data_IF_555314507596
#
_entry.id   IF_555314507596
#
_cell.length_a   1.000
_cell.length_b   1.000
_cell.length_c   1.000
_cell.angle_alpha   90.00
_cell.angle_beta   90.00
_cell.angle_gamma   90.00
#
_symmetry.space_group_name_H-M   'P 1'
#
loop_
_entity.id
_entity.type
_entity.pdbx_description
1 polymer ?
#
# COMPACT_ATOMS: atom_id res chain seq x y z
N UNK A 1 -4.77 24.25 16.59
CA UNK A 1 -6.11 24.73 16.51
C UNK A 1 -7.17 23.35 16.49
N UNK A 2 -8.33 22.93 17.48
CA UNK A 2 -8.94 22.64 17.45
C UNK A 2 -9.88 22.32 16.15
N UNK A 3 -9.78 21.35 15.38
CA UNK A 3 -10.71 21.26 14.15
C UNK A 3 -11.73 20.99 14.61
N UNK A 4 -12.78 22.32 14.08
CA UNK A 4 -14.46 22.22 14.14
C UNK A 4 -14.72 21.89 12.99
N UNK A 5 -14.94 20.46 12.86
CA UNK A 5 -15.98 19.83 11.89
C UNK A 5 -17.33 19.91 12.10
N UNK A 6 -17.53 21.35 11.57
CA UNK A 6 -19.41 21.65 11.65
C UNK A 6 -20.09 20.87 10.09
N UNK A 7 -19.73 19.59 9.89
CA UNK A 7 -20.37 18.89 9.26
C UNK A 7 -20.87 17.18 9.67
N UNK A 8 -22.60 17.64 9.38
CA UNK A 8 -23.53 16.46 9.74
C UNK A 8 -22.90 14.95 9.01
N UNK A 9 -22.62 14.84 7.77
CA UNK A 9 -22.07 13.47 7.33
C UNK A 9 -20.94 12.79 8.41
N UNK A 10 -19.44 14.10 8.58
CA UNK A 10 -18.72 13.48 9.77
C UNK A 10 -19.15 13.30 11.12
N UNK A 11 -20.14 13.90 11.75
CA UNK A 11 -20.61 13.18 12.81
C UNK A 11 -21.98 11.95 12.60
N UNK A 12 -22.05 11.67 11.70
CA UNK A 12 -22.65 10.02 11.59
C UNK A 12 -21.64 9.49 11.29
N UNK A 13 -20.91 9.12 10.99
CA UNK A 13 -19.35 8.80 10.44
C UNK A 13 -18.78 8.33 11.44
N UNK A 14 -18.47 9.06 12.62
CA UNK A 14 -18.09 9.56 14.02
C UNK A 14 -18.80 8.39 14.53
N UNK A 15 -20.78 8.84 15.05
CA UNK A 15 -21.14 7.81 15.55
C UNK A 15 -21.05 6.35 15.21
N UNK A 16 -20.94 6.30 14.09
CA UNK A 16 -20.72 4.95 13.09
C UNK A 16 -19.53 4.20 14.29
N UNK A 17 -18.66 4.69 13.77
CA UNK A 17 -17.19 4.28 14.18
C UNK A 17 -17.30 3.97 16.02
N UNK A 18 -18.12 5.00 16.81
CA UNK A 18 -17.91 4.51 17.95
C UNK A 18 -18.74 3.52 18.30
N UNK A 19 -19.61 3.39 17.59
CA UNK A 19 -20.55 2.14 17.93
C UNK A 19 -19.53 0.78 17.65
N UNK A 20 -18.86 0.41 16.57
CA UNK A 20 -18.05 -0.21 15.97
C UNK A 20 -16.96 -0.45 17.13
N UNK A 21 -16.14 0.73 17.27
CA UNK A 21 -15.02 0.76 18.18
C UNK A 21 -15.02 0.85 19.88
N UNK A 22 -16.34 0.93 20.16
CA UNK A 22 -16.77 1.72 21.58
C UNK A 22 -16.12 2.66 22.10
N UNK A 23 -15.01 3.46 21.83
CA UNK A 23 -14.10 4.18 22.08
C UNK A 23 -14.67 5.54 22.46
N UNK A 24 -13.92 6.69 22.44
CA UNK A 24 -14.49 8.07 22.45
C UNK A 24 -14.36 8.84 21.41
N UNK A 25 -15.48 9.54 21.02
CA UNK A 25 -15.48 10.10 19.73
C UNK A 25 -13.89 11.04 19.67
N UNK A 26 -13.19 11.21 20.66
CA UNK A 26 -11.66 11.68 19.85
C UNK A 26 -11.20 10.96 19.91
N UNK A 27 -10.59 9.49 20.20
CA UNK A 27 -9.98 8.40 19.99
C UNK A 27 -10.33 7.75 19.05
N UNK A 28 -11.55 7.16 18.25
CA UNK A 28 -12.34 6.71 17.65
C UNK A 28 -11.57 7.86 15.91
N UNK A 29 -11.80 9.52 15.83
CA UNK A 29 -11.44 9.99 15.15
C UNK A 29 -9.64 9.86 15.06
N UNK A 30 -9.43 10.00 16.20
CA UNK A 30 -7.74 9.69 16.14
C UNK A 30 -6.89 8.62 15.29
N UNK A 31 -7.87 7.08 15.55
CA UNK A 31 -7.51 6.34 15.15
C UNK A 31 -7.40 5.95 13.87
N UNK A 32 -8.70 6.76 13.27
CA UNK A 32 -9.18 6.68 11.77
C UNK A 32 -8.02 7.80 10.74
N UNK A 33 -7.95 8.52 11.76
CA UNK A 33 -6.83 9.48 11.00
C UNK A 33 -5.53 9.21 10.90
N UNK A 34 -4.97 8.33 12.31
CA UNK A 34 -3.49 7.85 12.07
C UNK A 34 -3.68 6.28 10.97
N UNK A 35 -4.92 5.44 10.70
CA UNK A 35 -4.63 4.50 9.80
C UNK A 35 -5.20 5.18 8.81
N UNK A 36 -5.93 6.05 8.18
CA UNK A 36 -5.86 6.89 7.31
C UNK A 36 -4.65 7.65 6.67
N UNK A 37 -3.64 8.24 7.68
CA UNK A 37 -1.85 8.22 7.22
C UNK A 37 -1.26 7.29 7.01
N UNK A 38 -1.72 6.36 7.78
CA UNK A 38 -0.54 4.84 7.24
C UNK A 38 -0.82 4.50 6.20
N UNK A 39 -1.97 4.25 6.08
CA UNK A 39 -2.50 3.43 4.61
C UNK A 39 -1.81 4.34 3.39
N UNK A 40 -1.59 5.55 3.66
CA UNK A 40 -1.56 6.50 2.44
C UNK A 40 -0.44 6.31 2.16
N UNK A 41 0.84 6.63 3.81
CA UNK A 41 2.06 6.32 3.28
C UNK A 41 2.50 4.88 3.08
N UNK A 42 2.38 3.90 3.49
CA UNK A 42 2.08 2.98 2.87
C UNK A 42 2.56 2.55 1.22
N UNK A 43 1.27 3.04 1.01
CA UNK A 43 1.06 3.44 -0.56
C UNK A 43 1.58 3.80 -1.54
N UNK A 44 2.28 4.48 -0.80
CA UNK A 44 3.58 5.34 -1.08
C UNK A 44 4.68 4.71 -1.27
N UNK A 45 5.24 4.36 -0.27
CA UNK A 45 6.27 3.39 -0.05
C UNK A 45 6.52 2.08 -1.22
N UNK A 46 5.28 1.60 -1.03
CA UNK A 46 5.00 0.31 -2.20
C UNK A 46 5.70 0.88 -3.36
N UNK A 47 4.92 2.04 -4.10
CA UNK A 47 5.59 2.52 -5.33
C UNK A 47 6.45 2.89 -5.51
N UNK A 48 7.10 3.60 -4.45
CA UNK A 48 8.68 3.73 -4.46
C UNK A 48 10.01 2.43 -3.82
N UNK A 49 9.02 1.36 -3.76
CA UNK A 49 9.83 0.07 -3.49
C UNK A 49 9.67 -0.82 -4.80
N UNK A 50 8.74 -0.33 -5.27
CA UNK A 50 8.99 -1.25 -6.58
C UNK A 50 9.11 -0.18 -7.97
N UNK A 51 9.45 0.55 -7.56
CA UNK A 51 9.81 1.98 -9.05
C UNK A 51 11.39 1.02 -9.55
N UNK A 52 12.14 1.14 -8.78
CA UNK A 52 13.88 0.52 -8.74
C UNK A 52 13.42 -0.89 -9.52
N UNK A 53 12.25 -1.85 -9.51
CA UNK A 53 12.23 -2.90 -9.91
C UNK A 53 11.20 -3.35 -11.50
N UNK A 54 10.53 -1.79 -11.37
CA UNK A 54 9.94 -1.68 -12.64
C UNK A 54 10.91 -1.28 -13.43
N UNK A 55 11.82 -0.27 -13.04
CA UNK A 55 12.16 0.54 -14.43
C UNK A 55 13.49 -0.54 -14.49
N UNK A 56 13.85 -1.37 -13.67
CA UNK A 56 14.58 -2.47 -14.27
C UNK A 56 13.87 -3.25 -15.57
N UNK A 57 13.21 -3.94 -15.23
CA UNK A 57 11.84 -4.58 -15.77
C UNK A 57 11.84 -3.84 -17.33
N UNK A 58 11.52 -2.64 -17.76
CA UNK A 58 10.82 -1.77 -18.34
C UNK A 58 12.35 -1.25 -19.42
N UNK A 59 13.33 -1.57 -18.45
CA UNK A 59 14.80 -1.36 -19.18
C UNK A 59 15.02 -2.78 -19.63
N UNK A 60 14.84 -3.68 -19.31
CA UNK A 60 15.28 -4.94 -19.71
C UNK A 60 13.94 -5.65 -21.06
N UNK A 61 12.97 -4.82 -21.25
CA UNK A 61 12.05 -4.77 -22.38
C UNK A 61 11.24 -5.99 -22.26
N UNK A 62 10.44 -6.06 -23.23
CA UNK A 62 9.15 -7.16 -23.04
C UNK A 62 9.61 -8.64 -23.70
N UNK A 63 10.76 -8.52 -23.79
CA UNK A 63 11.28 -9.58 -24.23
C UNK A 63 13.21 -10.26 -24.47
N UNK A 64 13.49 -10.29 -23.18
CA UNK A 64 15.18 -9.87 -22.77
C UNK A 64 15.70 -10.99 -23.58
N UNK A 65 16.63 -10.65 -24.98
CA UNK A 65 17.45 -11.55 -25.79
C UNK A 65 18.08 -12.65 -25.02
N UNK A 66 17.84 -13.42 -24.17
CA UNK A 66 17.80 -14.51 -23.59
C UNK A 66 17.56 -16.52 -23.60
N UNK A 67 18.33 -16.86 -24.43
CA UNK A 67 17.52 -18.34 -24.35
C UNK A 67 16.79 -19.02 -22.83
N UNK A 68 16.20 -18.34 -22.49
CA UNK A 68 15.53 -18.64 -21.38
C UNK A 68 15.32 -20.00 -20.68
N UNK A 69 15.32 -21.33 -21.50
CA UNK A 69 15.39 -22.76 -21.84
C UNK A 69 17.19 -22.62 -21.05
N UNK A 70 17.60 -22.42 -21.53
CA UNK A 70 19.05 -22.76 -21.60
C UNK A 70 20.09 -21.90 -20.02
N UNK A 71 19.29 -21.00 -19.64
CA UNK A 71 19.50 -20.04 -18.17
C UNK A 71 18.49 -20.61 -17.47
N UNK A 72 17.42 -21.70 -17.43
CA UNK A 72 16.57 -21.81 -16.57
C UNK A 72 17.51 -23.66 -16.32
N UNK A 73 17.44 -24.22 -17.30
CA UNK A 73 18.04 -25.79 -17.36
C UNK A 73 19.41 -25.59 -16.21
N UNK A 74 20.36 -24.24 -16.48
CA UNK A 74 21.41 -24.15 -15.87
C UNK A 74 21.42 -23.80 -14.59
N UNK A 75 19.85 -22.66 -14.03
CA UNK A 75 19.87 -22.63 -12.96
C UNK A 75 19.01 -24.22 -11.89
N UNK A 76 18.71 -24.73 -12.40
CA UNK A 76 18.37 -25.97 -12.26
C UNK A 76 18.86 -27.47 -12.33
N UNK A 77 20.17 -27.23 -12.96
CA UNK A 77 20.99 -28.13 -12.65
C UNK A 77 20.74 -29.37 -13.84
N UNK A 78 19.90 -28.93 -14.62
CA UNK A 78 19.55 -30.35 -15.67
C UNK A 78 20.49 -30.18 -17.42
N UNK A 79 21.93 -30.53 -16.48
CA UNK A 79 22.89 -31.13 -17.52
C UNK A 79 22.76 -32.04 -17.47
N UNK A 80 22.09 -32.49 -18.99
CA UNK A 80 22.75 -34.29 -19.78
C UNK A 80 23.53 -34.92 -18.54
#
# INVERSE_FOLDING_TARGET
MPLYIRDPEVDQLTNELIGLTRTTKVEAVRDALKDAIASRKAKLSIRDRLATTLAMADAAGPFHPGDHKRESDEMWGEDD
#
